data_IF_750378112610
#
_entry.id   IF_750378112610
#
_cell.length_a   1.000
_cell.length_b   1.000
_cell.length_c   1.000
_cell.angle_alpha   90.00
_cell.angle_beta   90.00
_cell.angle_gamma   90.00
#
_symmetry.space_group_name_H-M   'P 1'
#
loop_
_entity.id
_entity.type
_entity.pdbx_description
1 polymer ?
#
# COMPACT_ATOMS: atom_id res chain seq x y z
N UNK A 1 4.29 -20.67 -10.03
CA UNK A 1 4.10 -19.11 -9.88
C UNK A 1 2.59 -18.83 -11.17
N UNK A 2 1.91 -18.20 -11.04
CA UNK A 2 0.52 -18.19 -12.03
C UNK A 2 0.30 -17.04 -12.17
N UNK A 3 -0.33 -16.67 -13.08
CA UNK A 3 -0.95 -15.08 -13.71
C UNK A 3 -2.17 -15.41 -13.20
N UNK A 4 -2.90 -15.04 -12.40
CA UNK A 4 -4.60 -15.15 -12.00
C UNK A 4 -4.82 -13.48 -12.66
N UNK A 5 -6.41 -13.95 -12.90
CA UNK A 5 -7.64 -12.80 -13.41
C UNK A 5 -8.40 -12.74 -12.35
N UNK A 6 -8.65 -11.57 -11.77
CA UNK A 6 -9.88 -11.19 -10.57
C UNK A 6 -10.91 -10.44 -11.23
N UNK A 7 -11.95 -9.89 -10.73
CA UNK A 7 -12.79 -9.00 -10.40
C UNK A 7 -13.55 -8.69 -9.82
N UNK A 8 -13.86 -7.03 -9.43
CA UNK A 8 -14.03 -6.48 -8.33
C UNK A 8 -15.81 -6.37 -8.51
N UNK A 9 -16.00 -5.80 -7.14
CA UNK A 9 -17.37 -5.88 -7.10
C UNK A 9 -18.01 -4.64 -8.07
N UNK A 10 -17.57 -3.85 -8.45
CA UNK A 10 -17.73 -2.79 -9.48
C UNK A 10 -17.19 -3.75 -11.30
N UNK A 11 -16.57 -4.57 -10.85
CA UNK A 11 -16.68 -5.52 -12.96
C UNK A 11 -15.38 -4.70 -13.16
N UNK A 12 -14.51 -4.20 -12.11
CA UNK A 12 -13.23 -3.85 -12.74
C UNK A 12 -12.36 -5.08 -12.87
N UNK A 13 -11.63 -5.34 -13.88
CA UNK A 13 -10.74 -6.19 -14.10
C UNK A 13 -9.10 -6.18 -13.46
N UNK A 14 -8.91 -7.18 -12.56
CA UNK A 14 -7.39 -7.06 -12.18
C UNK A 14 -6.87 -8.17 -12.42
N UNK A 15 -5.54 -7.91 -12.76
CA UNK A 15 -4.89 -9.35 -12.69
C UNK A 15 -3.35 -8.76 -11.14
N UNK A 16 -3.00 -10.53 -11.13
CA UNK A 16 -1.45 -10.73 -9.65
C UNK A 16 -1.36 -12.01 -10.03
N UNK A 17 0.11 -11.75 -9.49
CA UNK A 17 0.83 -13.00 -9.54
C UNK A 17 0.74 -14.04 -8.74
N UNK A 18 0.05 -15.14 -8.23
CA UNK A 18 0.53 -16.12 -7.50
C UNK A 18 1.50 -16.86 -7.30
N UNK A 19 2.45 -17.30 -6.14
CA UNK A 19 3.37 -18.38 -5.67
C UNK A 19 2.09 -19.08 -5.03
N UNK A 20 2.23 -20.43 -5.02
CA UNK A 20 1.46 -21.80 -4.14
C UNK A 20 3.04 -22.68 -3.58
N UNK A 21 2.61 -22.54 -2.01
CA UNK A 21 3.98 -23.58 -1.91
C UNK A 21 3.89 -24.91 -2.27
N UNK A 22 4.58 -26.13 -2.53
CA UNK A 22 4.19 -27.46 -2.71
C UNK A 22 3.12 -28.71 -2.77
N UNK A 23 2.71 -27.69 -0.72
CA UNK A 23 1.56 -28.28 -0.02
C UNK A 23 0.67 -27.19 -0.12
N UNK A 24 -0.09 -27.19 -0.64
CA UNK A 24 -1.47 -26.18 -0.48
C UNK A 24 -2.47 -25.75 1.18
N UNK A 25 -1.40 -25.06 1.71
CA UNK A 25 -2.56 -24.37 3.13
C UNK A 25 -3.96 -23.99 3.18
N UNK A 26 -4.43 -23.17 4.24
CA UNK A 26 -5.67 -22.02 4.14
C UNK A 26 -5.02 -20.82 4.45
N UNK A 27 -3.60 -20.11 4.39
CA UNK A 27 -2.71 -19.22 4.87
C UNK A 27 -2.51 -18.47 3.76
N UNK A 28 -2.32 -17.31 3.81
CA UNK A 28 -2.27 -16.73 1.79
C UNK A 28 -1.42 -15.35 2.38
N UNK A 29 -0.26 -14.00 1.83
CA UNK A 29 -0.53 -13.48 1.46
C UNK A 29 -0.63 -12.56 1.05
N UNK A 30 -1.43 -11.44 0.94
CA UNK A 30 -1.63 -10.25 -0.10
C UNK A 30 -1.44 -9.36 0.23
N UNK A 31 -0.25 -9.07 -1.84
CA UNK A 31 0.51 -7.63 -1.11
C UNK A 31 -0.23 -6.19 -2.42
N UNK A 32 -0.14 -5.20 -1.52
CA UNK A 32 -0.94 -3.95 -1.89
C UNK A 32 0.23 -3.20 -2.46
N UNK A 33 0.46 -2.81 -3.63
CA UNK A 33 1.61 -2.35 -4.11
C UNK A 33 1.66 -1.01 -3.95
N UNK A 34 2.92 0.17 -3.81
CA UNK A 34 3.43 1.34 -4.14
C UNK A 34 2.64 2.07 -5.05
N UNK A 35 2.73 3.55 -5.16
CA UNK A 35 2.42 4.85 -6.12
C UNK A 35 1.95 4.03 -7.43
N UNK A 36 3.32 4.30 -8.08
CA UNK A 36 3.34 3.76 -9.55
C UNK A 36 3.71 2.47 -10.42
N UNK A 37 3.86 1.37 -9.52
CA UNK A 37 3.50 0.21 -9.64
C UNK A 37 2.72 -0.30 -10.34
N UNK A 38 2.43 -0.35 -11.71
CA UNK A 38 1.88 -0.82 -13.03
C UNK A 38 2.93 -1.95 -12.99
N UNK A 39 3.46 -2.34 -12.44
CA UNK A 39 4.66 -3.18 -12.59
C UNK A 39 4.83 -4.35 -10.99
N UNK A 40 3.86 -4.37 -10.69
CA UNK A 40 3.75 -5.56 -9.60
C UNK A 40 4.41 -7.24 -10.79
N UNK A 41 3.94 -7.06 -11.62
CA UNK A 41 4.22 -7.95 -13.12
C UNK A 41 5.62 -7.43 -13.41
N UNK A 42 6.18 -6.30 -13.42
CA UNK A 42 7.35 -6.05 -13.42
C UNK A 42 8.34 -6.05 -12.88
N UNK A 43 8.31 -5.55 -11.76
CA UNK A 43 9.15 -5.52 -10.45
C UNK A 43 8.95 -7.11 -9.33
N UNK A 44 8.86 -8.49 -10.49
CA UNK A 44 8.66 -9.75 -9.88
C UNK A 44 9.73 -9.93 -9.33
N UNK A 45 11.02 -9.46 -9.78
CA UNK A 45 12.36 -9.81 -8.99
C UNK A 45 12.56 -9.34 -8.00
N UNK A 46 11.83 -8.31 -7.70
CA UNK A 46 11.74 -7.60 -6.04
C UNK A 46 11.07 -8.24 -4.67
N UNK A 47 9.95 -9.08 -5.52
CA UNK A 47 8.94 -9.43 -4.66
C UNK A 47 9.75 -11.09 -4.51
N UNK A 48 10.35 -11.45 -5.06
CA UNK A 48 11.05 -13.04 -5.48
C UNK A 48 11.44 -13.56 -3.81
N UNK A 49 12.10 -12.59 -3.70
CA UNK A 49 12.22 -13.13 -1.67
C UNK A 49 11.32 -13.18 -0.95
N UNK A 50 10.46 -12.70 -0.78
CA UNK A 50 9.43 -12.58 -0.18
C UNK A 50 8.33 -13.67 -0.62
N UNK A 51 8.17 -13.81 -2.12
CA UNK A 51 7.41 -15.21 -2.61
C UNK A 51 8.37 -17.01 -1.74
N UNK A 52 9.96 -16.57 -2.01
CA UNK A 52 10.28 -17.39 -1.45
C UNK A 52 10.54 -18.24 -0.06
N UNK A 53 10.12 -17.13 0.90
CA UNK A 53 10.47 -17.45 2.21
C UNK A 53 9.21 -17.82 3.13
N UNK A 54 7.71 -17.26 2.26
CA UNK A 54 6.56 -17.07 2.53
C UNK A 54 6.09 -18.70 1.96
N UNK A 55 6.56 -19.28 0.43
CA UNK A 55 6.31 -20.57 0.19
C UNK A 55 7.00 -21.67 1.23
N UNK A 56 8.05 -21.41 1.49
CA UNK A 56 9.48 -22.24 2.16
C UNK A 56 7.96 -21.86 3.54
N UNK A 57 7.40 -21.53 4.10
CA UNK A 57 6.98 -21.36 5.40
C UNK A 57 5.42 -22.05 4.91
N UNK A 58 5.22 -22.52 4.09
CA UNK A 58 3.35 -22.58 3.64
C UNK A 58 2.20 -21.69 3.54
N UNK A 59 2.86 -20.60 3.64
CA UNK A 59 1.93 -19.81 2.98
C UNK A 59 1.88 -19.60 1.52
N UNK A 60 0.64 -19.09 0.66
CA UNK A 60 0.67 -18.53 -0.42
C UNK A 60 1.03 -17.23 -0.47
N UNK A 61 1.29 -16.44 -1.66
CA UNK A 61 1.86 -15.38 -1.74
C UNK A 61 1.29 -14.71 -3.44
N UNK A 62 -0.22 -13.31 -3.05
CA UNK A 62 0.07 -12.78 -4.19
C UNK A 62 0.74 -11.21 -4.13
N UNK A 63 1.11 -11.10 -5.54
CA UNK A 63 1.07 -9.49 -5.51
C UNK A 63 0.18 -8.72 -6.68
N UNK A 64 -0.30 -8.18 -6.08
CA UNK A 64 -1.67 -7.21 -6.53
C UNK A 64 -0.95 -6.19 -7.38
N UNK A 65 -1.86 -6.55 -8.36
CA UNK A 65 -2.03 -5.26 -9.67
C UNK A 65 -3.49 -4.26 -9.32
N UNK A 66 -2.90 -3.20 -9.15
CA UNK A 66 -4.46 -2.44 -8.87
C UNK A 66 -4.97 -1.75 -9.81
N UNK A 67 -5.91 -0.80 -9.90
CA UNK A 67 -6.43 -0.14 -10.66
C UNK A 67 -5.85 1.35 -11.06
N UNK A 68 -5.50 1.39 -10.00
CA UNK A 68 -4.69 2.61 -10.39
C UNK A 68 -2.94 2.44 -10.89
N UNK A 69 -2.82 1.09 -11.19
CA UNK A 69 -1.40 0.99 -11.53
C UNK A 69 -1.57 0.84 -13.58
N UNK A 70 -2.91 0.82 -13.80
CA UNK A 70 -2.86 0.93 -15.26
C UNK A 70 -3.40 2.25 -15.53
N UNK A 71 -4.27 2.89 -14.74
CA UNK A 71 -4.85 4.41 -15.20
C UNK A 71 -4.43 5.30 -13.76
N UNK A 72 -2.94 5.50 -13.21
CA UNK A 72 -2.73 6.20 -12.44
C UNK A 72 -3.20 7.66 -12.34
N UNK A 73 -3.35 8.70 -13.82
CA UNK A 73 -3.62 10.07 -13.66
C UNK A 73 -4.95 10.34 -13.70
N UNK A 74 -6.24 8.69 -13.52
CA UNK A 74 -7.47 8.96 -13.65
C UNK A 74 -7.76 8.32 -12.53
N UNK A 75 -6.88 8.08 -11.80
CA UNK A 75 -7.52 7.14 -10.80
C UNK A 75 -8.38 7.69 -9.44
N UNK A 76 -9.33 7.09 -8.95
CA UNK A 76 -10.41 7.43 -7.81
C UNK A 76 -9.63 6.15 -6.51
N UNK A 77 -8.38 6.76 -6.10
CA UNK A 77 -7.98 6.26 -5.18
C UNK A 77 -8.04 5.39 -3.75
N UNK A 78 -9.76 5.79 -3.59
CA UNK A 78 -10.03 4.84 -2.48
C UNK A 78 -10.98 4.01 -3.06
N UNK A 79 -11.04 3.88 -4.84
CA UNK A 79 -11.04 2.64 -5.16
C UNK A 79 -10.55 1.43 -5.25
N UNK A 80 -9.39 1.93 -4.70
CA UNK A 80 -8.23 0.48 -3.82
C UNK A 80 -8.99 -0.39 -2.72
N UNK A 81 -9.89 0.22 -1.84
CA UNK A 81 -10.62 -0.44 -1.41
C UNK A 81 -11.41 -1.82 -1.51
N UNK A 82 -11.69 -1.76 -3.02
CA UNK A 82 -12.36 -2.07 -4.11
C UNK A 82 -11.75 -3.57 -4.83
N UNK A 83 -10.51 -2.94 -4.55
CA UNK A 83 -9.12 -4.11 -5.54
C UNK A 83 -9.06 -4.63 -4.42
N UNK A 84 -8.58 -4.47 -3.18
CA UNK A 84 -8.05 -5.30 -2.00
C UNK A 84 -9.26 -6.43 -1.93
N UNK A 85 -10.34 -5.48 -1.48
CA UNK A 85 -11.57 -6.25 -1.64
C UNK A 85 -11.74 -8.00 -2.51
N UNK A 86 -11.63 -7.63 -3.93
CA UNK A 86 -11.34 -7.79 -4.63
C UNK A 86 -10.32 -9.47 -4.68
N UNK A 87 -9.38 -9.00 -4.32
CA UNK A 87 -8.45 -10.11 -4.31
C UNK A 87 -8.50 -10.59 -2.96
N UNK A 88 -9.20 -10.40 -1.12
CA UNK A 88 -9.29 -10.76 -0.54
C UNK A 88 -10.45 -12.08 -0.75
N UNK A 89 -11.51 -11.51 -1.96
CA UNK A 89 -12.88 -12.45 -1.93
C UNK A 89 -12.36 -13.20 -2.99
N UNK A 90 -10.97 -13.80 -3.76
CA UNK A 90 -10.64 -14.37 -4.57
C UNK A 90 -10.01 -15.70 -3.82
N UNK A 91 -9.73 -14.81 -2.65
CA UNK A 91 -8.33 -15.88 -1.65
C UNK A 91 -9.49 -16.79 -0.65
N UNK A 92 -10.75 -16.07 -0.66
CA UNK A 92 -11.60 -16.62 0.52
C UNK A 92 -12.40 -17.57 -0.81
N UNK A 93 -12.77 -17.48 -1.90
CA UNK A 93 -13.40 -18.49 -2.88
C UNK A 93 -12.12 -19.68 -3.23
N UNK A 94 -11.06 -19.45 -3.00
CA UNK A 94 -9.77 -20.41 -2.97
C UNK A 94 -9.52 -21.05 -1.91
N UNK A 95 -10.04 -20.97 -0.77
CA UNK A 95 -10.17 -22.04 0.33
C UNK A 95 -9.01 -21.40 1.23
N UNK A 96 -8.45 -19.89 1.24
CA UNK A 96 -7.79 -19.10 2.11
C UNK A 96 -8.80 -18.56 3.05
N UNK A 97 -8.44 -19.30 4.41
CA UNK A 97 -9.72 -18.41 5.34
C UNK A 97 -8.74 -17.65 6.51
N UNK A 98 -7.04 -17.74 6.10
CA UNK A 98 -6.36 -17.04 7.22
C UNK A 98 -5.50 -15.88 6.15
N UNK A 99 -5.51 -14.57 6.13
CA UNK A 99 -5.03 -13.73 5.06
C UNK A 99 -3.97 -12.79 6.12
N UNK A 100 -2.89 -12.50 5.39
CA UNK A 100 -2.13 -11.21 5.42
C UNK A 100 -2.13 -10.24 4.87
N UNK A 101 -2.39 -9.00 4.96
CA UNK A 101 -2.35 -7.77 3.95
C UNK A 101 -1.12 -7.04 4.11
N UNK A 102 -0.28 -6.88 2.83
CA UNK A 102 0.76 -6.26 3.54
C UNK A 102 1.04 -5.18 2.42
N UNK A 103 0.97 -3.97 2.56
CA UNK A 103 0.99 -2.42 2.20
C UNK A 103 2.31 -2.21 1.80
N UNK A 104 2.64 -1.92 0.81
CA UNK A 104 4.30 -1.27 0.68
C UNK A 104 3.95 -0.14 -0.09
N UNK A 105 4.83 1.21 0.31
CA UNK A 105 4.82 2.76 0.22
C UNK A 105 3.43 2.83 0.27
N UNK A 106 2.73 3.37 -0.57
CA UNK A 106 1.48 3.76 -0.82
C UNK A 106 0.57 2.59 -0.85
N UNK A 107 0.80 1.60 -0.89
CA UNK A 107 -0.36 0.51 -0.47
C UNK A 107 -0.43 0.46 1.21
N UNK A 108 0.59 0.99 2.30
CA UNK A 108 -0.07 0.88 3.38
C UNK A 108 -0.99 1.94 4.04
N UNK A 109 -1.17 2.95 3.57
CA UNK A 109 -2.61 3.99 3.15
C UNK A 109 -3.92 3.42 2.70
N UNK A 110 -3.63 2.63 1.60
CA UNK A 110 -4.35 1.91 0.83
C UNK A 110 -5.18 1.08 1.27
N UNK A 111 -4.32 -0.34 2.23
CA UNK A 111 -4.40 -1.18 3.24
C UNK A 111 -5.16 -0.72 4.34
N UNK A 112 -4.77 0.04 4.96
CA UNK A 112 -5.12 0.88 6.03
C UNK A 112 -7.07 1.45 5.71
N UNK A 113 -7.08 2.08 4.71
CA UNK A 113 -8.34 2.52 4.51
C UNK A 113 -9.30 1.11 4.28
N UNK A 114 -8.50 0.30 3.40
CA UNK A 114 -9.64 -0.98 3.05
C UNK A 114 -9.89 -1.79 4.71
N UNK A 115 -8.93 -1.76 5.83
CA UNK A 115 -9.10 -1.78 7.14
C UNK A 115 -10.24 -1.52 7.89
N UNK A 116 -10.41 -0.10 7.62
CA UNK A 116 -10.98 0.78 8.17
C UNK A 116 -12.41 0.37 7.86
N UNK A 117 -12.63 0.35 6.60
CA UNK A 117 -13.95 0.36 6.02
C UNK A 117 -14.49 -0.77 5.58
N UNK A 118 -14.34 -1.64 5.68
CA UNK A 118 -14.34 -3.21 5.09
C UNK A 118 -13.83 -4.16 6.39
N UNK A 119 -13.22 -4.11 6.76
CA UNK A 119 -12.43 -4.97 8.00
C UNK A 119 -13.07 -6.70 8.06
N UNK A 120 -12.70 -7.29 6.77
CA UNK A 120 -13.03 -8.69 6.44
C UNK A 120 -12.26 -9.85 7.90
N UNK A 121 -13.00 -10.07 8.40
CA UNK A 121 -12.73 -11.19 10.11
C UNK A 121 -11.67 -11.93 9.02
N UNK A 122 -11.54 -12.62 7.63
CA UNK A 122 -10.65 -13.70 7.24
C UNK A 122 -9.15 -13.00 7.30
N UNK A 123 -8.73 -11.50 7.04
CA UNK A 123 -7.84 -10.98 7.72
C UNK A 123 -7.23 -11.31 9.11
N UNK A 124 -6.30 -11.60 8.98
CA UNK A 124 -5.70 -12.02 10.52
C UNK A 124 -4.80 -11.15 11.24
N UNK A 125 -3.51 -10.55 10.17
CA UNK A 125 -2.50 -9.52 10.17
C UNK A 125 -2.37 -8.41 8.80
N UNK A 126 -1.89 -7.37 9.65
CA UNK A 126 -1.02 -6.60 8.40
C UNK A 126 0.05 -5.97 8.40
N UNK A 127 0.80 -6.09 7.90
CA UNK A 127 2.41 -4.98 7.40
C UNK A 127 2.18 -3.93 6.88
N UNK A 128 2.72 -3.01 7.13
CA UNK A 128 3.68 -1.38 6.07
C UNK A 128 4.85 -1.97 6.75
N UNK A 129 5.01 -1.94 4.87
CA UNK A 129 6.50 -2.19 4.66
C UNK A 129 7.30 -0.89 3.83
N UNK A 130 8.11 -0.03 4.11
CA UNK A 130 8.58 1.36 3.78
C UNK A 130 7.28 2.18 3.34
N UNK A 131 6.24 2.17 3.84
CA UNK A 131 5.27 2.58 4.06
C UNK A 131 4.73 4.38 4.41
N UNK A 132 4.59 5.01 3.96
CA UNK A 132 4.28 6.48 3.95
C UNK A 132 3.23 7.08 4.52
N UNK A 133 2.83 7.85 5.72
CA UNK A 133 1.89 8.52 6.57
C UNK A 133 0.49 8.58 5.62
N UNK A 134 1.17 9.67 4.86
CA UNK A 134 -0.19 9.59 3.57
C UNK A 134 0.72 10.58 2.90
N UNK A 135 0.43 10.90 0.89
CA UNK A 135 1.08 11.91 0.42
C UNK A 135 0.88 13.00 1.22
N UNK A 136 -0.14 13.34 1.21
CA UNK A 136 -0.47 14.58 1.67
C UNK A 136 0.71 15.14 2.87
N UNK A 137 1.05 14.32 4.09
CA UNK A 137 1.69 14.04 5.52
C UNK A 137 3.11 14.50 5.15
N UNK A 138 3.10 13.49 3.83
CA UNK A 138 5.14 13.93 3.32
C UNK A 138 5.22 14.32 2.95
N UNK A 139 4.25 15.23 2.20
CA UNK A 139 4.47 16.79 1.27
C UNK A 139 4.82 18.08 2.18
N UNK A 140 4.00 17.81 3.26
CA UNK A 140 4.09 18.58 4.32
C UNK A 140 5.05 18.71 5.22
N UNK A 141 6.23 17.37 5.31
CA UNK A 141 7.57 17.07 6.44
C UNK A 141 8.33 18.00 5.14
N UNK A 142 8.61 17.48 4.09
CA UNK A 142 9.84 18.00 2.73
C UNK A 142 10.02 19.02 2.12
N UNK A 143 8.51 19.57 2.21
CA UNK A 143 7.87 21.35 1.29
C UNK A 143 8.65 22.31 2.19
N UNK A 144 9.53 23.00 1.58
CA UNK A 144 9.12 25.05 1.74
C UNK A 144 7.84 24.75 1.83
N UNK A 145 7.43 26.30 2.67
CA UNK A 145 6.22 27.28 2.74
C UNK A 145 5.67 27.34 1.70
N UNK A 146 6.32 28.07 0.71
CA UNK A 146 6.31 27.80 -0.75
C UNK A 146 5.49 27.26 -1.83
N UNK A 147 5.96 26.21 -1.46
CA UNK A 147 5.33 24.88 -2.36
C UNK A 147 4.23 24.30 -1.38
N UNK A 148 3.93 24.13 0.20
CA UNK A 148 2.94 23.89 0.94
C UNK A 148 1.60 25.00 0.27
N UNK A 149 1.84 25.84 0.31
CA UNK A 149 1.10 26.71 -0.49
C UNK A 149 0.77 26.80 -1.78
N UNK A 150 1.50 25.79 -2.73
CA UNK A 150 1.38 25.66 -4.03
C UNK A 150 0.32 24.71 -3.78
N UNK A 151 0.74 23.74 -3.43
CA UNK A 151 -0.53 21.97 -2.95
C UNK A 151 -1.47 22.89 -2.29
N UNK A 152 -1.77 23.29 -1.67
CA UNK A 152 -3.09 23.93 -1.18
C UNK A 152 -3.76 24.89 -2.39
N UNK A 153 -3.21 25.66 -3.31
CA UNK A 153 -3.94 26.43 -3.92
C UNK A 153 -4.46 25.03 -5.37
N UNK A 154 -3.77 24.09 -5.55
CA UNK A 154 -4.03 23.10 -6.33
C UNK A 154 -4.96 21.76 -5.79
N UNK A 155 -5.28 22.00 -4.72
CA UNK A 155 -6.24 21.38 -3.71
C UNK A 155 -7.18 21.85 -3.78
N UNK A 156 -7.29 23.07 -3.73
CA UNK A 156 -8.89 24.11 -3.35
C UNK A 156 -8.95 24.58 -5.27
N UNK A 157 -8.20 24.78 -6.01
CA UNK A 157 -8.39 23.79 -7.96
C UNK A 157 -9.15 23.05 -8.14
N UNK A 158 -8.78 21.69 -7.40
CA UNK A 158 -9.15 20.46 -8.01
C UNK A 158 -10.31 20.12 -7.04
N UNK A 159 -11.16 20.65 -5.97
CA UNK A 159 -11.84 20.52 -5.32
C UNK A 159 -12.55 21.16 -6.17
N UNK A 160 -12.85 22.64 -6.35
CA UNK A 160 -13.34 23.56 -7.40
C UNK A 160 -13.86 22.70 -8.55
N UNK A 161 -13.19 22.27 -9.35
CA UNK A 161 -13.29 21.12 -10.64
C UNK A 161 -14.03 20.32 -10.24
N UNK A 162 -14.04 19.71 -9.08
CA UNK A 162 -15.19 18.68 -8.92
C UNK A 162 -16.34 19.29 -8.57
N UNK A 163 -16.61 20.64 -7.67
CA UNK A 163 -17.95 20.68 -7.49
C UNK A 163 -18.44 21.33 -8.62
N UNK A 164 -18.24 21.20 -9.85
CA UNK A 164 -18.22 22.24 -11.03
C UNK A 164 -18.53 20.77 -11.90
N UNK A 165 -18.17 19.67 -11.56
CA UNK A 165 -18.61 18.61 -12.47
C UNK A 165 -17.45 18.46 -13.42
N UNK A 166 -16.50 18.35 -13.16
CA UNK A 166 -15.54 18.88 -14.12
C UNK A 166 -13.97 17.99 -13.27
N UNK A 167 -14.52 16.36 -12.82
CA UNK A 167 -13.81 15.50 -11.90
C UNK A 167 -12.58 14.97 -12.57
N UNK A 168 -12.56 15.03 -14.79
CA UNK A 168 -11.30 14.74 -15.38
C UNK A 168 -10.66 16.10 -15.72
N UNK A 169 -10.52 17.10 -15.27
CA UNK A 169 -10.04 18.65 -15.19
C UNK A 169 -8.46 18.30 -15.30
N UNK A 170 -7.57 18.16 -16.43
CA UNK A 170 -6.02 17.84 -16.04
C UNK A 170 -5.27 19.07 -14.65
N UNK A 171 -4.66 18.54 -14.47
CA UNK A 171 -3.98 19.21 -13.20
C UNK A 171 -2.33 19.29 -13.14
N UNK A 172 -1.76 19.74 -13.43
CA UNK A 172 -0.14 19.84 -13.44
C UNK A 172 0.16 20.20 -11.56
N UNK A 173 0.87 19.09 -11.45
CA UNK A 173 1.65 19.54 -10.17
C UNK A 173 3.39 18.72 -10.26
N UNK A 174 3.96 19.29 -9.01
CA UNK A 174 5.59 19.15 -8.92
C UNK A 174 5.04 18.08 -8.24
N UNK A 175 6.17 17.30 -8.17
CA UNK A 175 6.06 15.92 -7.47
C UNK A 175 7.67 16.37 -6.09
N UNK A 176 6.87 15.74 -5.52
CA UNK A 176 8.38 15.95 -4.02
C UNK A 176 9.26 14.92 -4.34
N UNK A 177 9.40 14.24 -5.42
CA UNK A 177 10.48 13.24 -6.15
C UNK A 177 11.38 14.23 -5.81
N UNK A 178 12.70 13.54 -5.54
CA UNK A 178 14.22 14.07 -5.66
C UNK A 178 14.50 14.73 -7.25
N UNK A 179 13.98 13.66 -8.01
CA UNK A 179 14.25 14.35 -9.46
C UNK A 179 13.26 15.57 -10.22
N UNK A 180 12.32 16.00 -9.05
CA UNK A 180 11.92 17.42 -9.47
C UNK A 180 10.26 17.12 -10.54
N UNK A 181 10.33 16.08 -10.97
CA UNK A 181 9.39 15.45 -12.02
C UNK A 181 8.07 16.09 -11.81
N UNK A 182 7.65 16.48 -13.08
CA UNK A 182 6.39 17.20 -12.99
C UNK A 182 5.07 16.54 -13.91
N UNK A 183 4.36 15.92 -12.79
CA UNK A 183 3.23 14.80 -13.41
C UNK A 183 1.82 15.82 -13.96
N UNK A 184 1.10 15.01 -14.50
CA UNK A 184 -0.65 15.45 -14.81
C UNK A 184 -1.03 14.64 -14.45
N UNK A 185 -2.46 14.85 -13.70
CA UNK A 185 -2.87 14.02 -13.53
C UNK A 185 -4.96 14.53 -13.48
N UNK A 186 -6.19 14.07 -13.09
CA UNK A 186 -7.11 14.58 -12.96
C UNK A 186 -7.72 14.92 -12.30
N UNK A 187 -8.56 16.11 -11.69
CA UNK A 187 -8.59 16.77 -10.56
C UNK A 187 -9.09 15.76 -9.40
N UNK A 188 -9.89 14.70 -9.69
CA UNK A 188 -10.31 13.74 -9.03
C UNK A 188 -8.75 12.81 -8.48
N UNK A 189 -8.12 12.56 -9.17
CA UNK A 189 -7.15 11.93 -9.01
C UNK A 189 -5.88 12.89 -8.03
N UNK A 190 -5.73 14.29 -8.36
CA UNK A 190 -5.04 14.84 -7.32
C UNK A 190 -5.58 14.95 -5.86
N UNK A 191 -7.28 15.09 -5.48
CA UNK A 191 -7.66 14.90 -4.29
C UNK A 191 -7.28 13.49 -3.74
N UNK A 192 -7.54 12.48 -5.00
CA UNK A 192 -7.38 11.45 -4.12
C UNK A 192 -6.08 10.84 -3.98
N UNK A 193 -5.00 11.32 -4.41
CA UNK A 193 -3.70 11.46 -4.10
C UNK A 193 -3.01 12.12 -2.85
N UNK A 194 -2.92 13.22 -3.46
CA UNK A 194 -2.45 14.59 -1.86
C UNK A 194 -3.54 15.11 -1.34
N UNK A 195 -4.98 14.50 -1.29
CA UNK A 195 -5.51 15.08 -0.87
C UNK A 195 -5.32 15.06 0.80
N UNK A 196 -5.73 16.37 1.44
CA UNK A 196 -5.66 16.53 3.11
C UNK A 196 -7.05 15.23 3.50
N UNK A 197 -7.04 14.81 5.01
CA UNK A 197 -7.58 13.92 5.43
C UNK A 197 -9.47 14.00 4.70
N UNK A 198 -9.31 15.59 5.00
CA UNK A 198 -11.25 15.99 4.07
C UNK A 198 -11.71 15.76 3.19
N UNK A 199 -10.64 15.53 2.36
CA UNK A 199 -10.76 14.79 1.21
C UNK A 199 -10.77 13.59 0.85
N UNK A 200 -10.71 12.31 2.16
CA UNK A 200 -11.46 11.06 1.88
C UNK A 200 -10.11 10.21 1.74
N UNK A 201 -8.81 11.04 1.93
CA UNK A 201 -7.49 10.32 0.65
C UNK A 201 -6.80 9.13 1.76
N UNK A 202 -6.59 8.47 0.81
CA UNK A 202 -5.67 6.97 1.78
C UNK A 202 -4.48 7.50 2.66
N UNK A 203 -4.73 7.36 4.17
CA UNK A 203 -3.60 7.52 5.21
C UNK A 203 -3.10 6.07 6.07
N UNK A 204 -2.25 6.27 6.02
CA UNK A 204 -2.15 4.70 6.95
C UNK A 204 -2.42 5.28 8.70
N UNK A 205 -1.54 6.78 8.99
CA UNK A 205 -1.71 7.65 10.50
C UNK A 205 -3.55 7.67 10.39
N UNK A 206 -4.07 7.82 9.16
CA UNK A 206 -5.54 8.64 9.32
C UNK A 206 -6.72 7.70 10.11
N UNK A 207 -6.65 6.53 9.82
CA UNK A 207 -6.97 4.95 9.98
C UNK A 207 -6.38 3.88 10.75
N UNK A 208 -4.73 4.29 11.00
CA UNK A 208 -4.38 3.13 12.01
C UNK A 208 -5.06 3.11 13.00
N UNK A 209 -5.84 4.22 13.44
CA UNK A 209 -6.62 3.68 15.01
C UNK A 209 -7.87 2.62 14.78
N UNK A 210 -8.39 1.99 13.59
CA UNK A 210 -8.86 1.53 13.07
C UNK A 210 -8.42 -0.43 12.73
N UNK A 211 -7.95 -0.31 12.70
CA UNK A 211 -6.97 -1.50 12.62
C UNK A 211 -6.82 -2.28 13.97
N UNK A 212 -7.61 -3.30 14.04
CA UNK A 212 -8.16 -4.37 14.81
C UNK A 212 -7.18 -6.10 14.96
N UNK A 213 -6.87 -5.94 14.32
CA UNK A 213 -5.27 -7.28 14.09
C UNK A 213 -4.60 -7.36 14.46
N UNK A 214 -3.27 -7.75 14.67
CA UNK A 214 -1.97 -7.95 14.87
C UNK A 214 -1.03 -7.08 13.34
N UNK A 215 0.01 -5.86 13.67
CA UNK A 215 0.34 -5.17 13.18
C UNK A 215 1.68 -4.99 12.99
N UNK A 216 2.80 -4.82 12.05
CA UNK A 216 3.88 -4.61 11.94
C UNK A 216 3.98 -3.44 10.81
N UNK A 217 5.12 -2.27 11.49
CA UNK A 217 5.40 -1.45 10.65
C UNK A 217 7.22 -2.03 10.37
N UNK A 218 7.38 -2.37 9.41
CA UNK A 218 8.47 -2.82 9.12
C UNK A 218 9.35 -1.86 7.36
N UNK A 219 10.51 -1.10 8.37
CA UNK A 219 10.86 0.06 7.59
C UNK A 219 12.64 0.32 7.25
N UNK A 220 12.72 0.76 6.30
CA UNK A 220 14.55 1.17 6.13
C UNK A 220 14.61 2.14 6.72
N UNK A 221 16.27 2.16 7.78
CA UNK A 221 16.94 3.29 8.63
C UNK A 221 16.99 4.75 7.64
N UNK A 222 17.43 4.38 6.51
CA UNK A 222 18.13 5.16 5.12
C UNK A 222 16.97 5.04 4.47
N UNK A 223 15.73 5.48 4.13
CA UNK A 223 14.44 5.16 3.45
C UNK A 223 14.13 6.88 2.75
N UNK A 224 14.59 7.39 1.84
CA UNK A 224 15.09 8.32 1.27
C UNK A 224 13.42 9.42 0.98
N UNK A 225 12.15 8.38 0.62
CA UNK A 225 11.35 8.36 0.26
C UNK A 225 10.09 8.81 1.46
N UNK A 226 9.86 7.37 2.33
CA UNK A 226 9.62 7.69 3.49
C UNK A 226 10.36 7.76 4.21
N UNK A 227 10.59 9.42 5.12
CA UNK A 227 11.27 8.96 5.85
C UNK A 227 11.33 8.54 7.26
N UNK A 228 12.46 8.09 7.63
CA UNK A 228 12.20 7.20 8.93
C UNK A 228 11.48 7.27 9.86
N UNK A 229 11.26 8.75 10.89
CA UNK A 229 10.04 9.19 11.55
C UNK A 229 8.55 9.16 11.25
N UNK A 230 8.18 8.60 9.95
CA UNK A 230 7.29 8.47 9.58
C UNK A 230 6.76 6.71 9.65
N UNK A 231 7.77 5.75 9.76
CA UNK A 231 7.57 4.47 10.07
C UNK A 231 6.81 4.83 11.87
N UNK A 232 7.44 5.41 12.87
CA UNK A 232 6.99 5.96 14.03
C UNK A 232 5.40 6.36 14.16
N UNK A 233 5.39 7.77 13.30
CA UNK A 233 4.08 7.67 12.97
C UNK A 233 3.01 7.04 12.99
N UNK A 234 3.16 5.91 11.47
CA UNK A 234 2.47 4.93 11.65
C UNK A 234 1.99 3.72 12.80
N UNK A 235 3.48 3.37 13.54
CA UNK A 235 3.15 2.76 14.64
C UNK A 235 2.40 3.42 15.99
N UNK A 236 2.59 4.61 16.06
CA UNK A 236 1.93 5.37 17.33
C UNK A 236 0.61 5.17 16.86
N UNK A 237 0.24 5.44 15.76
CA UNK A 237 -1.87 5.34 15.05
C UNK A 237 -2.21 3.97 15.27
N UNK A 238 -1.16 2.67 15.46
CA UNK A 238 -1.81 1.50 15.26
C UNK A 238 -2.58 1.23 17.00
N UNK A 239 -3.74 2.22 17.83
CA UNK A 239 -3.94 2.25 18.95
C UNK A 239 -4.82 1.22 18.98
N UNK A 240 -5.99 0.15 18.02
CA UNK A 240 -6.66 -0.45 18.59
C UNK A 240 -5.93 -2.12 18.56
N UNK A 241 -4.93 -2.38 17.64
CA UNK A 241 -4.37 -3.29 17.40
C UNK A 241 -4.13 -4.13 18.48
N UNK A 242 -4.07 -4.95 18.63
CA UNK A 242 -4.11 -6.21 19.47
C UNK A 242 -2.19 -6.46 19.89
N UNK A 243 -1.16 -5.99 18.96
CA UNK A 243 0.05 -6.61 19.18
C UNK A 243 0.60 -5.44 17.79
N UNK A 244 1.33 -4.46 17.92
CA UNK A 244 2.27 -3.75 17.37
C UNK A 244 3.51 -4.12 17.55
N UNK A 245 4.28 -3.82 16.24
CA UNK A 245 5.59 -4.18 16.24
C UNK A 245 6.36 -3.22 14.99
N UNK A 246 7.30 -2.23 15.60
CA UNK A 246 8.33 -1.46 14.75
C UNK A 246 9.59 -2.77 14.29
N UNK A 247 9.69 -2.84 13.20
CA UNK A 247 11.19 -3.41 12.68
C UNK A 247 11.72 -2.22 12.26
N UNK A 248 12.97 -2.09 12.16
CA UNK A 248 13.94 -1.26 11.20
C UNK A 248 14.61 -2.62 10.55
N UNK A 249 14.89 -1.86 9.35
CA UNK A 249 16.29 -2.74 8.49
C UNK A 249 17.55 -1.54 8.24
N UNK A 250 18.35 -2.65 8.64
CA UNK A 250 19.48 -1.40 8.82
C UNK A 250 20.09 -1.09 7.29
N UNK A 251 20.23 0.12 7.10
CA UNK A 251 20.85 0.36 5.70
C UNK A 251 20.12 0.47 4.56
N UNK A 252 18.48 -0.28 4.93
CA UNK A 252 17.75 -0.33 3.21
C UNK A 252 17.19 1.18 2.86
N UNK A 253 16.89 1.68 1.50
CA UNK A 253 16.36 2.48 1.20
C UNK A 253 15.38 2.66 1.01
N UNK A 254 14.39 3.09 0.71
CA UNK A 254 12.64 2.98 0.27
C UNK A 254 12.72 2.10 -0.70
N UNK A 255 13.51 1.65 -1.66
CA UNK A 255 13.61 0.94 -2.70
C UNK A 255 14.12 -0.88 -1.92
N UNK A 256 13.42 -1.59 -2.46
CA UNK A 256 13.58 -2.66 -1.65
C UNK A 256 15.00 -3.92 -2.26
N UNK A 257 15.00 -3.47 -3.04
CA UNK A 257 16.65 -3.75 -3.90
C UNK A 257 17.67 -2.49 -3.72
N UNK A 258 19.22 -2.88 -4.34
CA UNK A 258 19.60 -3.84 -4.04
C UNK A 258 20.66 -4.17 -3.50
N UNK A 259 20.89 -5.44 -3.25
CA UNK A 259 22.55 -5.93 -2.43
C UNK A 259 21.71 -6.84 -1.12
N UNK A 260 20.93 -7.69 -1.23
CA UNK A 260 20.46 -8.18 0.11
C UNK A 260 19.65 -7.73 1.23
N UNK A 261 18.63 -6.71 0.92
CA UNK A 261 18.24 -5.66 1.28
C UNK A 261 16.54 -6.37 1.19
N UNK A 262 16.51 -6.64 -0.10
CA UNK A 262 15.20 -7.65 -0.35
C UNK A 262 15.06 -8.92 0.70
N UNK A 263 16.18 -9.68 0.61
CA UNK A 263 16.17 -10.47 1.28
C UNK A 263 15.56 -10.15 2.90
N UNK A 264 16.45 -9.56 3.64
CA UNK A 264 16.49 -8.49 4.55
C UNK A 264 14.86 -8.59 5.22
N UNK A 265 13.52 -8.07 4.52
CA UNK A 265 12.95 -7.55 4.46
C UNK A 265 12.13 -8.73 4.39
N UNK A 266 12.03 -9.83 3.40
CA UNK A 266 11.87 -10.76 3.29
C UNK A 266 11.43 -11.69 4.65
N UNK A 267 12.76 -11.99 5.05
CA UNK A 267 13.04 -12.83 6.14
C UNK A 267 12.21 -12.03 7.33
N UNK A 268 12.41 -11.04 7.59
CA UNK A 268 11.89 -9.93 8.85
C UNK A 268 10.08 -9.99 8.50
N UNK A 269 9.53 -9.72 7.65
CA UNK A 269 8.24 -10.09 7.00
C UNK A 269 7.69 -11.37 7.04
N UNK A 270 8.38 -12.46 6.93
CA UNK A 270 7.77 -13.54 6.73
C UNK A 270 8.06 -14.45 8.15
N UNK A 271 9.11 -14.42 9.12
CA UNK A 271 9.24 -14.46 10.42
C UNK A 271 8.02 -13.98 10.89
N UNK A 272 7.70 -12.32 11.27
CA UNK A 272 6.69 -11.79 11.80
C UNK A 272 5.39 -12.31 11.66
N UNK A 273 5.10 -12.80 10.38
CA UNK A 273 3.66 -13.21 10.07
C UNK A 273 3.56 -15.00 10.56
N UNK A 274 4.62 -15.68 10.01
CA UNK A 274 4.63 -17.09 10.92
C UNK A 274 4.53 -17.17 12.67
N UNK A 275 4.79 -16.10 13.31
CA UNK A 275 4.46 -15.39 14.23
C UNK A 275 3.27 -15.34 14.61
N UNK A 276 2.44 -14.62 14.26
CA UNK A 276 1.06 -13.72 14.37
C UNK A 276 0.34 -14.10 13.68
N UNK A 277 0.31 -15.35 12.57
CA UNK A 277 -0.64 -15.94 11.76
C UNK A 277 -0.20 -17.25 11.41
N UNK A 278 0.22 -18.09 12.20
CA UNK A 278 0.42 -19.50 12.17
C UNK A 278 -0.70 -20.94 10.96
N UNK A 279 0.21 -21.28 9.96
CA UNK A 279 -0.20 -22.11 9.45
C UNK A 279 -0.97 -23.16 9.97
#
# INVERSE_FOLDING_TARGET
MDLIRISTEDDFALNGLLWEPETKGDSMVILVPGATTGAALVAMHDYYPMATALNAAGYSFIVSNMRASYNYPYSVYADAVKDIAGFVDYAKANGYSKIAVVGISLGGPRMAQYMAERGDDSVKAVAFVASIPSPYLEYQIRSTEAEKQRLEDTLKHARQCIAEGRELEPIGYENWFPDGRHFMVTAQAMLGFFGAPEDNAPSSVGYGPQIKVPAMVLHGDSDELSLPPNAQKIYDSLTASPQRDLVWVEGASHYLTPGGIAEAYAAKLAGWIIKNMPV
#
